data_IF_045577606989
#
_entry.id   IF_045577606989
#
_cell.length_a   1.000
_cell.length_b   1.000
_cell.length_c   1.000
_cell.angle_alpha   90.00
_cell.angle_beta   90.00
_cell.angle_gamma   90.00
#
_symmetry.space_group_name_H-M   'P 1'
#
loop_
_entity.id
_entity.type
_entity.pdbx_description
1 polymer ?
#
# COMPACT_ATOMS: atom_id res chain seq x y z
N UNK A 1 -8.29 -10.26 -15.26
CA UNK A 1 -7.69 -9.59 -14.09
C UNK A 1 -6.65 -9.61 -14.15
N UNK A 2 -5.45 -9.14 -14.89
CA UNK A 2 -4.08 -9.45 -14.60
C UNK A 2 -3.41 -8.01 -14.86
N UNK A 3 -4.52 -6.55 -14.66
CA UNK A 3 -4.12 -5.46 -15.72
C UNK A 3 -3.12 -4.67 -13.95
N UNK A 4 -2.92 -5.06 -12.99
CA UNK A 4 -2.51 -4.54 -11.97
C UNK A 4 -1.64 -5.48 -11.08
N UNK A 5 -1.87 -6.51 -11.42
CA UNK A 5 -0.54 -7.75 -10.67
C UNK A 5 0.46 -7.27 -10.03
N UNK A 6 1.12 -7.06 -11.23
CA UNK A 6 2.63 -6.77 -11.03
C UNK A 6 3.00 -5.41 -9.71
N UNK A 7 1.61 -4.12 -10.66
CA UNK A 7 1.92 -3.36 -9.44
C UNK A 7 1.35 -3.60 -8.12
N UNK A 8 -0.08 -4.25 -7.92
CA UNK A 8 0.07 -4.58 -6.40
C UNK A 8 0.77 -5.70 -5.72
N UNK A 9 1.90 -6.50 -6.56
CA UNK A 9 2.87 -7.11 -5.81
C UNK A 9 4.07 -6.05 -5.31
N UNK A 10 4.67 -4.72 -6.43
CA UNK A 10 5.50 -3.97 -6.14
C UNK A 10 4.55 -3.26 -4.82
N UNK A 11 3.18 -2.78 -4.96
CA UNK A 11 2.91 -2.10 -3.43
C UNK A 11 3.17 -3.16 -2.23
N UNK A 12 2.72 -4.44 -2.62
CA UNK A 12 2.77 -5.16 -0.83
C UNK A 12 4.38 -5.52 -0.41
N UNK A 13 5.58 -5.34 -1.50
CA UNK A 13 6.60 -5.59 -1.06
C UNK A 13 6.79 -3.59 -0.51
N UNK A 14 6.24 -2.86 -1.15
CA UNK A 14 6.36 -1.33 -0.42
C UNK A 14 6.23 -1.05 0.79
N UNK A 15 5.29 -1.77 1.26
CA UNK A 15 4.78 -1.59 2.28
C UNK A 15 4.81 -2.72 3.24
N UNK A 16 6.23 -3.30 3.03
CA UNK A 16 7.31 -4.66 4.34
C UNK A 16 6.56 -5.86 4.31
N UNK A 17 5.45 -6.21 3.20
CA UNK A 17 4.82 -7.17 3.14
C UNK A 17 3.81 -7.70 3.54
N UNK A 18 3.38 -9.01 3.17
CA UNK A 18 2.14 -9.78 4.10
C UNK A 18 2.15 -9.85 5.68
N UNK A 19 3.13 -9.98 6.04
CA UNK A 19 3.36 -9.76 7.49
C UNK A 19 3.24 -8.65 7.99
N UNK A 20 3.16 -7.47 7.64
CA UNK A 20 3.09 -5.88 7.73
C UNK A 20 1.97 -5.62 7.89
N UNK A 21 1.13 -5.77 6.93
CA UNK A 21 -0.66 -5.69 7.21
C UNK A 21 -0.92 -6.37 8.90
N UNK A 22 -1.54 -5.48 9.45
CA UNK A 22 -3.00 -6.22 10.44
C UNK A 22 -4.03 -6.01 9.96
N UNK A 23 -4.73 -5.08 8.64
CA UNK A 23 -5.36 -5.06 8.15
C UNK A 23 -5.69 -4.29 6.99
N UNK A 24 -6.63 -4.61 6.05
CA UNK A 24 -6.85 -3.98 4.63
C UNK A 24 -8.52 -3.45 4.11
N UNK A 25 -8.35 -2.52 3.98
CA UNK A 25 -9.99 -2.16 3.73
C UNK A 25 -10.11 -1.53 2.45
N UNK A 26 -10.53 -1.49 1.51
CA UNK A 26 -11.09 -0.42 0.68
C UNK A 26 -12.61 0.40 0.19
N UNK A 27 -12.41 1.54 -0.89
CA UNK A 27 -13.32 1.84 -0.67
C UNK A 27 -13.69 1.98 -2.45
N UNK A 28 -14.71 3.08 -3.09
CA UNK A 28 -14.88 3.37 -4.59
C UNK A 28 -13.23 4.03 -5.60
N UNK A 29 -12.61 4.64 -4.25
CA UNK A 29 -10.96 5.11 -5.21
C UNK A 29 -10.22 4.77 -4.19
N UNK A 30 -9.80 4.41 -3.20
CA UNK A 30 -8.74 4.02 -2.12
C UNK A 30 -9.01 3.13 -1.28
N UNK A 31 -7.55 2.32 -1.63
CA UNK A 31 -6.89 1.22 -0.63
C UNK A 31 -6.75 2.07 0.60
N UNK A 32 -7.29 0.72 1.82
CA UNK A 32 -6.50 1.63 3.16
C UNK A 32 -5.73 0.34 4.08
N UNK A 33 -4.23 0.30 4.20
CA UNK A 33 -3.80 -0.45 5.03
C UNK A 33 -3.46 0.06 6.46
N UNK A 34 -3.68 -0.82 7.28
CA UNK A 34 -3.42 -1.25 8.59
C UNK A 34 -2.11 -2.05 9.06
N UNK A 35 -0.82 -0.84 9.31
CA UNK A 35 0.44 -1.61 8.96
C UNK A 35 0.87 -1.77 10.32
N UNK A 36 1.49 -2.73 11.16
CA UNK A 36 2.00 -3.22 11.64
C UNK A 36 3.08 -2.53 12.21
N UNK A 37 3.97 -2.11 11.71
CA UNK A 37 4.99 -0.94 11.47
C UNK A 37 5.77 -0.03 10.03
N UNK A 38 4.55 1.19 10.67
CA UNK A 38 4.65 2.31 9.67
C UNK A 38 6.20 2.11 8.75
N UNK A 39 7.30 2.09 9.89
CA UNK A 39 8.67 2.22 9.59
C UNK A 39 8.96 1.20 7.85
N UNK A 40 8.45 0.53 7.92
CA UNK A 40 8.93 -0.46 6.65
C UNK A 40 8.66 -0.13 5.93
N UNK A 41 7.24 0.95 5.47
CA UNK A 41 7.12 1.32 4.58
C UNK A 41 7.75 2.43 3.37
N UNK A 42 8.35 1.71 2.38
CA UNK A 42 9.33 2.93 1.21
C UNK A 42 8.11 3.45 0.70
N UNK A 43 7.68 4.90 1.29
CA UNK A 43 6.68 5.96 0.28
C UNK A 43 7.40 6.43 -0.94
N UNK A 44 8.28 6.31 -1.18
CA UNK A 44 8.93 6.73 -2.26
C UNK A 44 9.06 5.81 -3.55
N UNK A 45 9.27 4.56 -3.14
CA UNK A 45 9.25 3.02 -4.16
C UNK A 45 7.21 3.04 -4.60
N UNK A 46 6.26 3.25 -3.62
CA UNK A 46 5.27 2.81 -3.54
C UNK A 46 4.82 4.45 -4.50
N UNK A 47 4.98 5.40 -4.51
CA UNK A 47 4.52 6.91 -5.14
C UNK A 47 5.10 6.55 -6.79
N UNK A 48 5.99 5.48 -6.78
CA UNK A 48 6.64 5.72 -8.54
C UNK A 48 5.76 4.58 -9.05
N UNK A 49 5.04 4.20 -8.23
CA UNK A 49 3.97 2.61 -9.26
C UNK A 49 2.93 3.36 -10.06
N UNK A 50 2.94 2.98 -11.00
CA UNK A 50 2.27 4.05 -11.99
C UNK A 50 0.41 3.98 -11.80
N UNK A 51 -0.01 2.66 -11.13
CA UNK A 51 -1.46 2.86 -10.66
C UNK A 51 -1.64 3.33 -9.38
N UNK A 52 -0.65 4.27 -8.66
CA UNK A 52 -0.64 5.04 -7.63
C UNK A 52 -0.93 6.43 -7.69
N UNK A 53 -1.69 7.00 -7.26
CA UNK A 53 -2.28 8.33 -7.49
C UNK A 53 -2.28 9.35 -6.21
N UNK A 54 -1.47 8.93 -5.83
CA UNK A 54 -1.41 9.56 -4.25
C UNK A 54 -1.30 8.83 -3.09
N UNK A 55 -0.14 8.66 -1.90
CA UNK A 55 -0.45 8.56 -0.54
C UNK A 55 -0.84 9.28 0.59
N UNK A 56 -1.36 8.93 1.50
CA UNK A 56 -1.78 9.34 2.93
C UNK A 56 -1.89 8.36 3.90
N UNK A 57 -0.74 9.23 4.80
CA UNK A 57 -0.79 8.68 6.37
C UNK A 57 -1.50 8.93 6.89
N UNK A 58 -2.65 8.58 7.96
CA UNK A 58 -3.78 9.39 8.98
C UNK A 58 -3.77 8.13 9.74
N UNK A 59 -3.79 8.94 11.06
CA UNK A 59 -4.21 8.06 12.16
C UNK A 59 -4.22 6.88 11.96
N UNK A 60 -3.21 6.41 11.76
CA UNK A 60 -2.57 4.81 12.04
C UNK A 60 -3.14 4.10 10.50
N UNK A 61 -3.72 4.47 9.34
CA UNK A 61 -4.29 3.81 8.41
C UNK A 61 -2.95 4.74 7.13
N UNK A 62 -2.68 3.78 6.96
CA UNK A 62 -1.46 3.96 5.60
C UNK A 62 -2.26 3.91 3.94
#
# INVERSE_FOLDING_TARGET
>A
MAKYQADAERLLQGIGGKENIAAVSHCATRMRFVLNDPQKADEKAIEDIPSVKGMFTNAGQF
#
